data_IF_891457083305
#
_entry.id   IF_891457083305
#
_cell.length_a   1.000
_cell.length_b   1.000
_cell.length_c   1.000
_cell.angle_alpha   90.00
_cell.angle_beta   90.00
_cell.angle_gamma   90.00
#
_symmetry.space_group_name_H-M   'P 1'
#
loop_
_entity.id
_entity.type
_entity.pdbx_description
1 polymer ?
#
# COMPACT_ATOMS: atom_id res chain seq x y z
N UNK A 1 -19.36 -17.63 28.66
CA UNK A 1 -18.83 -16.60 28.51
C UNK A 1 -18.97 -16.30 26.96
N UNK A 2 -20.24 -15.06 27.08
CA UNK A 2 -20.86 -15.18 25.55
C UNK A 2 -19.67 -14.44 24.72
N UNK A 3 -19.07 -15.32 24.01
CA UNK A 3 -18.34 -14.68 22.56
C UNK A 3 -18.98 -13.94 21.75
N UNK A 4 -18.12 -12.49 22.17
CA UNK A 4 -19.15 -11.62 20.90
C UNK A 4 -17.98 -11.67 19.72
N UNK A 5 -18.63 -12.42 18.80
CA UNK A 5 -18.44 -12.16 17.16
C UNK A 5 -18.04 -10.70 16.78
N UNK A 6 -16.52 -10.20 16.77
CA UNK A 6 -16.57 -8.89 16.38
C UNK A 6 -16.30 -9.39 14.45
N UNK A 7 -17.67 -9.14 14.26
CA UNK A 7 -17.41 -8.81 12.32
C UNK A 7 -16.63 -7.63 12.49
N UNK A 8 -15.51 -7.92 11.89
CA UNK A 8 -14.56 -6.79 11.38
C UNK A 8 -15.17 -6.82 9.84
N UNK A 9 -16.48 -6.10 9.94
CA UNK A 9 -16.47 -5.57 8.62
C UNK A 9 -15.30 -4.59 7.95
N UNK A 10 -14.38 -5.09 7.43
CA UNK A 10 -13.43 -4.75 6.18
C UNK A 10 -14.81 -4.47 4.99
N UNK A 11 -15.24 -2.83 5.43
CA UNK A 11 -16.06 -2.96 3.60
C UNK A 11 -14.92 -2.00 3.32
N UNK A 12 -14.31 -1.66 2.04
CA UNK A 12 -13.70 -1.45 1.21
C UNK A 12 -14.50 -0.01 1.02
N UNK A 13 -14.08 1.33 0.50
CA UNK A 13 -14.26 2.53 0.85
C UNK A 13 -16.14 2.24 -0.15
N UNK A 14 -17.16 2.48 0.45
CA UNK A 14 -17.65 2.99 -0.25
C UNK A 14 -18.05 4.84 -0.45
N UNK A 15 -17.30 5.43 -1.30
CA UNK A 15 -17.84 6.50 -1.71
C UNK A 15 -19.50 6.36 -2.16
N UNK A 16 -20.10 6.69 -0.97
CA UNK A 16 -21.77 7.30 -1.45
C UNK A 16 -21.49 8.27 -1.90
N UNK A 17 -21.65 7.86 -3.43
CA UNK A 17 -22.27 9.28 -3.80
C UNK A 17 -23.84 9.23 -3.44
N UNK A 18 -24.21 10.44 -2.95
CA UNK A 18 -25.58 10.98 -2.88
C UNK A 18 -25.91 11.11 -4.05
N UNK A 19 -26.78 9.81 -4.80
CA UNK A 19 -27.62 10.56 -6.12
C UNK A 19 -28.75 9.35 -6.04
N UNK A 20 -29.68 9.59 -5.67
CA UNK A 20 -30.75 8.60 -5.34
C UNK A 20 -31.69 9.01 -4.26
N UNK A 21 -32.82 10.22 -4.82
CA UNK A 21 -33.92 10.41 -3.67
C UNK A 21 -35.03 9.72 -4.08
N UNK A 22 -35.03 7.99 -3.70
CA UNK A 22 -35.81 7.53 -3.16
C UNK A 22 -36.65 7.61 -1.98
N UNK A 23 -38.03 7.96 -2.19
CA UNK A 23 -38.89 8.64 -1.27
C UNK A 23 -38.78 7.82 0.06
N UNK A 24 -38.28 8.44 0.98
CA UNK A 24 -37.99 8.09 2.35
C UNK A 24 -39.20 8.08 2.90
N UNK A 25 -40.35 6.76 3.02
CA UNK A 25 -41.40 6.95 3.52
C UNK A 25 -40.98 7.87 5.08
N UNK A 26 -41.96 8.55 5.55
CA UNK A 26 -42.25 9.32 6.47
C UNK A 26 -41.87 8.74 7.89
N UNK A 27 -40.81 8.94 8.26
CA UNK A 27 -40.22 8.36 9.93
C UNK A 27 -41.07 9.12 10.63
N UNK A 28 -41.39 8.14 11.47
CA UNK A 28 -42.27 8.28 12.37
C UNK A 28 -41.82 9.12 13.50
N UNK A 29 -42.17 10.35 14.11
CA UNK A 29 -41.77 11.33 14.72
C UNK A 29 -41.20 10.89 16.28
N UNK A 30 -40.59 11.39 16.74
CA UNK A 30 -39.53 10.99 17.90
C UNK A 30 -40.42 12.20 18.94
N UNK A 31 -40.53 10.83 19.95
CA UNK A 31 -41.31 11.97 21.30
C UNK A 31 -39.93 12.94 22.40
N UNK A 32 -40.30 13.83 22.86
CA UNK A 32 -39.25 13.80 23.77
C UNK A 32 -38.79 12.68 24.75
N UNK A 33 -38.91 12.12 25.09
CA UNK A 33 -38.49 10.72 25.69
C UNK A 33 -37.38 10.39 24.94
N UNK A 34 -38.04 9.81 23.87
CA UNK A 34 -36.96 9.38 22.89
C UNK A 34 -35.79 10.20 22.13
N UNK A 35 -36.25 11.16 22.44
CA UNK A 35 -34.58 12.40 22.48
C UNK A 35 -34.05 12.24 23.49
N UNK A 36 -34.89 12.42 24.68
CA UNK A 36 -33.87 12.23 25.48
C UNK A 36 -32.99 10.88 26.01
N UNK A 37 -33.51 9.91 25.56
CA UNK A 37 -33.19 8.86 25.60
C UNK A 37 -32.01 8.17 24.75
N UNK A 38 -32.02 8.84 23.70
CA UNK A 38 -30.77 9.09 22.51
C UNK A 38 -29.77 9.49 23.18
N UNK A 39 -29.99 10.61 23.59
CA UNK A 39 -28.58 11.50 24.03
C UNK A 39 -28.31 10.56 25.11
N UNK A 40 -28.87 10.12 26.02
CA UNK A 40 -28.41 9.18 27.13
C UNK A 40 -27.46 7.91 26.34
N UNK A 41 -28.25 7.45 25.26
CA UNK A 41 -27.80 6.17 24.55
C UNK A 41 -26.02 6.43 24.05
N UNK A 42 -26.23 7.52 23.12
CA UNK A 42 -24.98 8.50 22.66
C UNK A 42 -23.77 8.72 23.67
N UNK A 43 -24.43 8.90 25.06
CA UNK A 43 -23.09 10.02 26.04
C UNK A 43 -22.95 8.30 26.71
N UNK A 44 -23.65 7.34 27.10
CA UNK A 44 -23.26 5.99 27.26
C UNK A 44 -21.77 4.92 26.77
N UNK A 45 -22.48 5.13 25.14
CA UNK A 45 -21.83 4.38 24.09
C UNK A 45 -20.14 5.23 24.05
N UNK A 46 -20.47 6.67 24.25
CA UNK A 46 -19.07 7.63 23.82
C UNK A 46 -18.33 7.26 25.37
N UNK A 47 -18.68 7.15 26.30
CA UNK A 47 -18.22 7.26 27.43
C UNK A 47 -17.37 5.90 27.51
N UNK A 48 -17.67 4.93 26.88
CA UNK A 48 -17.49 3.50 27.14
C UNK A 48 -16.95 2.90 26.03
N UNK A 49 -16.88 2.96 24.61
CA UNK A 49 -15.70 2.89 23.79
C UNK A 49 -15.04 3.72 22.87
N UNK A 50 -15.92 4.93 23.53
CA UNK A 50 -14.43 6.34 22.53
C UNK A 50 -13.06 5.86 23.26
N UNK A 51 -12.24 5.55 21.97
CA UNK A 51 -10.59 6.07 22.51
C UNK A 51 -9.92 6.91 23.23
N UNK A 52 -11.00 8.26 23.20
CA UNK A 52 -10.69 9.57 23.71
C UNK A 52 -11.40 9.76 25.10
N UNK A 53 -10.75 9.08 26.04
CA UNK A 53 -12.13 9.68 27.48
C UNK A 53 -12.39 10.91 27.45
N UNK A 54 -11.21 11.85 27.34
CA UNK A 54 -11.59 13.38 27.90
C UNK A 54 -12.36 14.15 26.74
N UNK A 55 -12.47 13.72 25.64
CA UNK A 55 -13.01 14.17 24.31
C UNK A 55 -14.67 13.23 24.55
N UNK A 56 -14.34 12.56 24.64
CA UNK A 56 -15.49 11.90 25.16
C UNK A 56 -16.72 12.32 26.14
N UNK A 57 -15.98 12.70 27.62
CA UNK A 57 -16.65 13.80 28.31
C UNK A 57 -16.84 15.24 28.26
N UNK A 58 -16.38 15.67 27.00
CA UNK A 58 -16.11 17.31 26.61
C UNK A 58 -17.69 17.05 25.66
N UNK A 59 -18.33 16.06 24.40
CA UNK A 59 -19.04 15.93 24.13
C UNK A 59 -20.16 15.61 24.48
N UNK A 60 -20.11 14.80 25.78
CA UNK A 60 -21.32 14.19 26.50
C UNK A 60 -21.81 15.64 27.58
N UNK A 61 -20.65 16.53 27.47
CA UNK A 61 -21.38 17.92 28.62
C UNK A 61 -21.64 18.60 27.62
N UNK A 62 -21.53 18.70 26.82
CA UNK A 62 -21.85 19.98 25.44
C UNK A 62 -23.53 19.09 24.85
N UNK A 63 -23.63 17.71 24.13
CA UNK A 63 -24.85 17.24 24.26
C UNK A 63 -26.06 17.63 25.52
N UNK A 64 -25.71 17.44 26.61
CA UNK A 64 -26.36 16.98 27.47
C UNK A 64 -26.85 18.47 28.28
N UNK A 65 -26.18 20.16 27.76
CA UNK A 65 -26.53 21.58 27.58
C UNK A 65 -27.33 21.41 26.54
N UNK A 66 -26.86 21.22 25.35
CA UNK A 66 -28.14 21.03 24.53
C UNK A 66 -29.47 20.34 24.41
N UNK A 67 -29.58 19.02 25.31
CA UNK A 67 -30.47 18.90 25.77
C UNK A 67 -31.39 19.66 26.48
N UNK A 68 -30.86 20.27 27.66
CA UNK A 68 -31.49 21.05 29.17
C UNK A 68 -31.70 22.27 27.95
N UNK A 69 -31.42 22.87 27.33
CA UNK A 69 -31.65 24.18 26.44
C UNK A 69 -32.69 23.87 25.88
N UNK A 70 -32.97 22.64 25.22
CA UNK A 70 -34.24 21.81 24.35
C UNK A 70 -33.78 22.13 22.93
N UNK A 71 -32.99 22.41 22.81
CA UNK A 71 -32.12 22.51 21.49
C UNK A 71 -32.70 21.34 20.28
N UNK A 72 -32.11 19.93 21.01
CA UNK A 72 -32.59 18.79 20.32
C UNK A 72 -33.86 18.48 20.51
N UNK A 73 -35.11 18.93 21.45
CA UNK A 73 -36.36 18.84 21.49
C UNK A 73 -36.88 19.29 20.60
N UNK A 74 -36.61 20.06 19.53
CA UNK A 74 -37.14 20.96 18.50
C UNK A 74 -37.14 19.65 17.21
N UNK A 75 -36.05 19.00 17.18
CA UNK A 75 -35.86 18.25 16.19
C UNK A 75 -36.06 16.41 16.31
N UNK A 76 -37.45 16.92 16.21
CA UNK A 76 -38.64 15.59 16.00
C UNK A 76 -38.73 14.19 14.70
N UNK A 77 -38.01 15.17 13.82
CA UNK A 77 -37.00 14.20 12.57
C UNK A 77 -36.20 13.45 13.20
N UNK A 78 -36.00 11.70 12.83
CA UNK A 78 -34.67 11.31 13.25
C UNK A 78 -33.59 11.64 12.75
N UNK A 79 -33.61 11.73 11.38
CA UNK A 79 -32.63 11.69 10.41
C UNK A 79 -31.89 13.53 10.62
N UNK A 80 -32.58 14.41 10.78
CA UNK A 80 -32.17 15.66 11.21
C UNK A 80 -31.55 15.73 13.03
N UNK A 81 -32.25 15.17 13.67
CA UNK A 81 -31.55 15.09 14.91
C UNK A 81 -30.52 13.99 14.95
N UNK A 82 -30.22 12.86 14.25
CA UNK A 82 -28.55 12.43 14.17
C UNK A 82 -27.71 12.89 13.60
N UNK A 83 -27.96 14.13 12.48
CA UNK A 83 -27.19 14.84 11.80
C UNK A 83 -26.83 15.64 12.65
N UNK A 84 -27.61 16.66 13.39
CA UNK A 84 -27.64 17.75 14.56
C UNK A 84 -26.60 17.02 15.37
N UNK A 85 -26.73 15.91 16.29
CA UNK A 85 -25.71 15.57 17.04
C UNK A 85 -24.75 14.85 16.43
N UNK A 86 -24.29 14.45 15.39
CA UNK A 86 -23.19 14.12 14.65
C UNK A 86 -22.62 15.72 14.44
N UNK A 87 -22.71 16.62 13.89
CA UNK A 87 -22.23 17.71 13.89
C UNK A 87 -21.46 18.42 15.17
N UNK A 88 -22.23 18.64 16.28
CA UNK A 88 -22.17 18.74 17.52
C UNK A 88 -21.19 18.12 18.41
N UNK A 89 -21.08 16.59 18.61
CA UNK A 89 -19.96 16.03 18.70
C UNK A 89 -18.26 16.38 17.41
N UNK A 90 -18.78 16.35 16.39
CA UNK A 90 -17.76 16.87 15.46
C UNK A 90 -17.05 18.06 15.61
N UNK A 91 -17.98 19.03 16.24
CA UNK A 91 -17.40 20.32 16.92
C UNK A 91 -16.33 20.49 17.14
N UNK A 92 -16.61 18.74 18.65
CA UNK A 92 -16.09 19.33 19.65
C UNK A 92 -14.70 18.75 19.69
N UNK A 93 -14.43 17.13 18.86
CA UNK A 93 -13.35 16.91 18.13
C UNK A 93 -13.55 16.24 17.12
N UNK A 94 -12.98 16.66 16.25
CA UNK A 94 -13.22 16.06 14.41
C UNK A 94 -12.50 14.68 14.63
N UNK A 95 -13.24 13.48 14.19
CA UNK A 95 -13.15 12.43 14.16
C UNK A 95 -13.62 11.39 12.93
N UNK A 96 -13.01 10.75 12.14
CA UNK A 96 -13.19 11.21 10.69
C UNK A 96 -13.85 9.49 10.56
N UNK A 97 -13.89 9.27 11.70
CA UNK A 97 -14.38 7.61 11.73
C UNK A 97 -15.55 7.68 12.59
N UNK A 98 -15.99 8.29 13.84
CA UNK A 98 -17.12 8.78 14.94
C UNK A 98 -18.16 9.45 14.00
N UNK A 99 -19.28 8.23 14.15
CA UNK A 99 -20.56 9.18 13.23
C UNK A 99 -21.76 8.60 14.20
N UNK A 100 -22.84 9.06 13.83
CA UNK A 100 -24.15 9.08 14.53
C UNK A 100 -25.26 9.41 13.43
N UNK A 101 -25.88 7.82 12.97
CA UNK A 101 -26.70 7.90 11.71
C UNK A 101 -28.21 7.22 12.46
N UNK A 102 -29.14 7.81 11.48
CA UNK A 102 -30.09 7.04 11.58
C UNK A 102 -30.53 6.22 11.00
N UNK A 103 -30.43 4.74 10.72
CA UNK A 103 -30.20 3.70 10.19
C UNK A 103 -31.51 2.64 10.70
N UNK A 104 -32.78 2.78 10.25
CA UNK A 104 -33.46 1.97 10.79
C UNK A 104 -34.01 0.29 10.10
N UNK A 105 -33.49 0.65 9.10
CA UNK A 105 -33.43 -0.46 8.06
C UNK A 105 -32.56 -1.52 8.19
N UNK A 106 -31.19 -0.92 8.88
CA UNK A 106 -29.98 -1.50 9.53
C UNK A 106 -30.00 -3.04 10.64
N UNK A 107 -31.28 -4.05 10.73
CA UNK A 107 -30.93 -4.96 11.60
C UNK A 107 -29.21 -5.14 11.84
N UNK A 108 -29.44 -5.84 13.11
CA UNK A 108 -28.32 -5.94 13.68
C UNK A 108 -28.21 -7.52 12.91
N UNK A 109 -26.34 -7.72 12.42
CA UNK A 109 -26.74 -9.06 12.12
C UNK A 109 -27.22 -10.43 12.81
N UNK A 110 -27.97 -11.44 11.70
CA UNK A 110 -28.65 -12.35 12.54
C UNK A 110 -27.67 -13.48 13.06
N UNK A 111 -27.59 -13.79 14.14
CA UNK A 111 -26.52 -14.62 14.70
C UNK A 111 -26.66 -16.11 13.60
N UNK A 112 -25.46 -16.14 12.68
CA UNK A 112 -25.51 -17.41 11.78
C UNK A 112 -25.04 -18.62 12.99
N UNK A 113 -26.14 -19.55 12.15
CA UNK A 113 -25.93 -21.13 12.84
C UNK A 113 -24.61 -21.72 12.43
N UNK A 114 -24.02 -22.68 13.52
CA UNK A 114 -22.68 -23.31 13.64
C UNK A 114 -22.76 -23.52 11.60
N UNK A 115 -23.72 -23.83 11.54
CA UNK A 115 -23.70 -24.54 9.89
C UNK A 115 -23.27 -23.34 8.63
N UNK A 116 -24.21 -22.43 8.99
CA UNK A 116 -23.88 -21.25 8.15
C UNK A 116 -22.24 -20.54 8.72
N UNK A 117 -21.90 -20.46 9.71
CA UNK A 117 -20.29 -20.01 10.01
C UNK A 117 -19.23 -20.67 9.23
N UNK A 118 -19.54 -22.06 9.23
CA UNK A 118 -18.46 -23.25 8.64
C UNK A 118 -18.82 -22.78 6.97
N UNK A 119 -19.92 -22.45 7.21
CA UNK A 119 -20.47 -22.24 5.16
C UNK A 119 -19.45 -20.81 5.04
N UNK A 120 -19.91 -20.17 5.56
CA UNK A 120 -19.15 -18.41 5.11
C UNK A 120 -17.75 -18.78 5.22
N UNK A 121 -16.86 -19.43 6.66
CA UNK A 121 -15.27 -19.26 6.41
C UNK A 121 -14.96 -20.46 5.36
N UNK A 122 -15.80 -21.02 4.72
CA UNK A 122 -15.05 -22.17 3.89
C UNK A 122 -15.20 -20.86 2.44
N UNK A 123 -16.43 -20.25 2.33
CA UNK A 123 -16.11 -19.23 1.31
C UNK A 123 -15.48 -18.11 1.57
N UNK A 124 -15.02 -17.64 2.15
CA UNK A 124 -13.77 -16.78 2.57
C UNK A 124 -12.85 -17.12 2.12
N UNK A 125 -12.35 -18.07 2.76
CA UNK A 125 -10.99 -19.06 2.44
C UNK A 125 -10.93 -19.62 0.97
N UNK A 126 -11.74 -20.04 -0.05
CA UNK A 126 -12.12 -19.70 -0.89
C UNK A 126 -11.52 -18.63 -1.97
N UNK A 127 -12.27 -17.39 -1.68
CA UNK A 127 -12.46 -16.81 -2.22
C UNK A 127 -10.75 -15.96 -1.93
N UNK A 128 -10.24 -16.20 -0.74
CA UNK A 128 -9.13 -15.44 -0.42
C UNK A 128 -7.93 -16.25 -1.30
N UNK A 129 -8.02 -17.85 -1.61
CA UNK A 129 -6.97 -18.64 -2.45
C UNK A 129 -7.58 -18.23 -4.10
N UNK A 130 -8.73 -17.69 -3.82
CA UNK A 130 -8.62 -16.80 -5.72
C UNK A 130 -7.78 -16.50 -6.15
N UNK A 131 -8.05 -15.16 -5.03
CA UNK A 131 -6.96 -14.05 -5.23
C UNK A 131 -5.75 -13.91 -4.42
N UNK A 132 -5.11 -15.00 -4.55
CA UNK A 132 -3.63 -15.53 -3.81
C UNK A 132 -3.34 -14.97 -2.75
N UNK A 133 -4.32 -14.50 -1.61
CA UNK A 133 -4.15 -14.30 -0.57
C UNK A 133 -4.00 -12.79 -0.86
N UNK A 134 -4.27 -12.50 -2.08
CA UNK A 134 -3.83 -11.09 -1.82
C UNK A 134 -2.44 -10.54 -2.28
N UNK A 135 -1.74 -11.64 -2.68
CA UNK A 135 -0.01 -11.82 -3.32
C UNK A 135 -0.25 -11.65 -4.64
N UNK A 136 -0.05 -10.75 -5.60
CA UNK A 136 -0.03 -9.85 -6.41
C UNK A 136 0.95 -10.05 -7.72
N UNK A 137 2.46 -9.91 -6.86
CA UNK A 137 3.67 -9.76 -7.69
C UNK A 137 4.85 -10.24 -6.94
N UNK A 138 5.77 -10.93 -7.29
CA UNK A 138 7.16 -11.21 -6.98
C UNK A 138 7.97 -11.32 -8.14
N UNK A 139 8.83 -10.50 -8.27
CA UNK A 139 10.17 -10.04 -9.18
C UNK A 139 11.60 -9.96 -8.76
N UNK A 140 12.23 -10.47 -9.77
CA UNK A 140 13.52 -9.90 -9.34
C UNK A 140 13.89 -8.67 -10.72
N UNK A 141 14.22 -7.58 -10.29
CA UNK A 141 14.58 -6.59 -10.96
C UNK A 141 15.73 -6.17 -11.91
N UNK A 142 16.58 -5.83 -12.45
CA UNK A 142 17.65 -5.46 -13.27
C UNK A 142 18.61 -4.95 -11.94
N UNK A 143 19.47 -4.96 -11.52
CA UNK A 143 20.47 -4.81 -10.22
C UNK A 143 20.18 -5.57 -9.21
N UNK A 144 19.54 -6.83 -9.31
CA UNK A 144 19.17 -7.76 -8.16
C UNK A 144 18.15 -7.20 -7.30
N UNK A 145 17.56 -6.46 -7.67
CA UNK A 145 15.98 -5.97 -6.91
C UNK A 145 15.30 -6.78 -6.65
N UNK A 146 14.83 -7.58 -5.50
CA UNK A 146 13.73 -7.93 -5.05
C UNK A 146 12.21 -6.96 -5.39
N UNK A 147 11.35 -7.47 -5.81
CA UNK A 147 10.20 -6.66 -6.08
C UNK A 147 8.78 -7.26 -5.90
N UNK A 148 8.33 -7.03 -4.48
CA UNK A 148 7.37 -7.99 -3.84
C UNK A 148 6.05 -6.65 -3.86
N UNK A 149 4.76 -7.02 -4.66
CA UNK A 149 3.49 -6.36 -4.60
C UNK A 149 2.52 -7.09 -4.05
N UNK A 150 1.50 -6.69 -2.52
CA UNK A 150 0.53 -7.17 -2.44
C UNK A 150 -0.64 -6.09 -1.90
N UNK A 151 -1.56 -6.45 -2.15
CA UNK A 151 -2.82 -5.82 -1.87
C UNK A 151 -3.46 -5.47 -0.69
N UNK A 152 -3.25 -6.65 0.31
CA UNK A 152 -4.22 -6.64 1.48
C UNK A 152 -3.09 -7.62 2.35
N UNK A 153 -3.66 -7.07 3.61
CA UNK A 153 -3.36 -8.41 4.70
C UNK A 153 -4.28 -9.06 4.76
N UNK A 154 -4.34 -10.75 4.44
CA UNK A 154 -5.24 -11.77 4.79
C UNK A 154 -5.34 -12.17 6.02
N UNK A 155 -6.93 -12.49 6.38
CA UNK A 155 -7.09 -12.99 7.99
C UNK A 155 -6.40 -14.57 7.72
N UNK A 156 -6.37 -15.34 6.51
CA UNK A 156 -6.20 -16.36 6.11
C UNK A 156 -4.97 -16.77 6.87
N UNK A 157 -3.86 -16.62 7.37
CA UNK A 157 -2.20 -16.58 7.36
C UNK A 157 -2.20 -17.87 7.60
N UNK A 158 -2.28 -18.87 8.12
CA UNK A 158 -2.15 -20.11 8.26
C UNK A 158 -2.10 -20.63 7.13
N UNK A 159 -3.26 -20.46 6.26
CA UNK A 159 -3.49 -21.17 5.15
C UNK A 159 -2.49 -20.03 3.81
N UNK A 160 -2.05 -18.83 3.73
CA UNK A 160 -1.43 -18.11 3.14
C UNK A 160 0.23 -18.32 3.63
N UNK A 161 0.43 -19.12 4.90
CA UNK A 161 1.72 -19.42 5.09
C UNK A 161 2.93 -19.46 3.83
N UNK A 162 2.17 -21.09 3.41
CA UNK A 162 3.18 -21.37 2.19
C UNK A 162 3.86 -20.72 1.21
N UNK A 163 2.60 -20.22 0.71
CA UNK A 163 2.62 -18.79 -0.13
C UNK A 163 3.36 -17.89 -0.19
N UNK A 164 3.79 -17.12 1.08
CA UNK A 164 4.11 -16.42 1.76
C UNK A 164 5.65 -16.73 1.41
N UNK A 165 6.11 -17.25 2.58
CA UNK A 165 7.02 -18.67 2.21
C UNK A 165 7.96 -18.35 1.19
N UNK A 166 6.95 -19.08 0.07
CA UNK A 166 8.00 -19.48 -1.32
C UNK A 166 8.14 -17.77 -1.98
N UNK A 167 7.24 -16.98 -1.68
CA UNK A 167 7.56 -15.48 -2.22
C UNK A 167 8.94 -15.05 -2.04
N UNK A 168 8.90 -14.91 -0.20
CA UNK A 168 10.20 -14.56 0.41
C UNK A 168 11.36 -15.02 0.01
N UNK A 169 11.00 -16.26 0.03
CA UNK A 169 12.12 -17.49 -0.59
C UNK A 169 12.59 -16.88 -2.04
N UNK A 170 12.11 -16.74 -2.57
CA UNK A 170 12.41 -16.80 -4.28
C UNK A 170 13.24 -14.96 -4.26
N UNK A 171 12.96 -14.03 -3.60
CA UNK A 171 13.49 -12.91 -3.04
C UNK A 171 14.36 -12.68 -2.31
N UNK A 172 14.84 -14.15 -1.54
CA UNK A 172 16.22 -14.05 -0.49
C UNK A 172 17.33 -13.39 -0.62
N UNK A 173 17.75 -14.33 -2.19
CA UNK A 173 19.16 -13.57 -2.98
C UNK A 173 19.33 -12.29 -3.28
N UNK A 174 18.22 -11.45 -3.30
CA UNK A 174 18.57 -9.93 -3.32
C UNK A 174 19.11 -8.89 -2.64
N UNK A 175 19.59 -8.05 -3.42
CA UNK A 175 20.73 -7.33 -2.64
C UNK A 175 19.95 -6.18 -1.77
N UNK A 176 18.54 -5.74 -2.16
CA UNK A 176 17.40 -4.80 -1.75
C UNK A 176 16.09 -5.42 -2.52
N UNK A 177 15.36 -5.16 -0.91
CA UNK A 177 13.77 -5.99 -1.52
C UNK A 177 12.54 -4.41 -1.31
N UNK A 178 12.10 -4.35 -2.38
CA UNK A 178 11.01 -3.14 -2.35
C UNK A 178 9.60 -3.91 -2.15
N UNK A 179 8.98 -3.35 -1.34
CA UNK A 179 7.80 -3.68 -1.21
C UNK A 179 6.86 -2.79 -1.39
N UNK A 180 5.76 -3.14 -2.65
CA UNK A 180 5.13 -2.07 -2.81
C UNK A 180 3.54 -1.93 -2.64
N UNK A 181 3.14 -1.03 -1.55
CA UNK A 181 1.79 -0.87 -0.62
C UNK A 181 0.79 -0.19 -1.34
N UNK A 182 1.51 0.48 -2.33
CA UNK A 182 0.63 1.78 -3.13
C UNK A 182 -0.96 1.65 -3.68
N UNK A 183 -1.12 0.58 -3.25
CA UNK A 183 -2.52 -0.28 -3.55
C UNK A 183 -3.29 -0.97 -2.30
N UNK A 184 -2.75 -0.95 -1.12
CA UNK A 184 -2.63 -1.75 0.06
C UNK A 184 -4.00 -1.22 0.81
N UNK A 185 -5.26 -1.28 1.08
CA UNK A 185 -6.02 -0.54 1.91
C UNK A 185 -5.71 -1.57 3.11
N UNK A 186 -5.13 -2.24 3.26
CA UNK A 186 -4.70 -2.66 4.76
C UNK A 186 -5.16 -4.55 4.94
N UNK A 187 -5.92 -4.79 6.19
CA UNK A 187 -6.28 -5.70 5.89
C UNK A 187 -5.96 -6.68 7.94
N UNK A 188 -5.94 -7.64 8.28
CA UNK A 188 -5.82 -8.04 9.50
C UNK A 188 -4.69 -8.38 10.31
N UNK A 189 -3.86 -9.09 9.55
CA UNK A 189 -2.52 -9.57 10.19
C UNK A 189 -0.96 -8.87 9.72
N UNK A 190 -0.38 -8.00 10.45
CA UNK A 190 1.09 -7.32 10.09
C UNK A 190 1.87 -8.36 10.34
N UNK A 191 1.81 -9.43 11.77
CA UNK A 191 2.89 -9.98 12.35
C UNK A 191 3.37 -11.00 11.41
N UNK A 192 2.77 -11.76 10.92
CA UNK A 192 3.41 -12.83 10.08
C UNK A 192 4.47 -12.23 9.03
N UNK A 193 3.89 -11.31 7.91
CA UNK A 193 4.96 -10.75 7.17
C UNK A 193 6.51 -10.05 7.78
N UNK A 194 6.05 -9.56 9.22
CA UNK A 194 6.53 -8.62 9.74
C UNK A 194 8.15 -9.93 10.54
N UNK A 195 7.65 -11.14 10.70
CA UNK A 195 8.77 -11.89 10.94
C UNK A 195 9.31 -12.19 10.15
N UNK A 196 9.58 -12.02 9.12
CA UNK A 196 10.73 -12.38 8.10
C UNK A 196 11.73 -11.60 8.14
N UNK A 197 11.90 -10.34 8.87
CA UNK A 197 12.52 -9.06 8.51
C UNK A 197 13.46 -8.94 10.00
N UNK A 198 12.86 -9.78 11.10
CA UNK A 198 13.74 -9.82 12.36
C UNK A 198 13.95 -11.07 12.90
N UNK A 199 15.41 -11.27 13.20
CA UNK A 199 15.77 -12.69 13.96
C UNK A 199 15.24 -12.88 15.52
N UNK A 200 14.92 -12.16 16.14
CA UNK A 200 14.53 -12.12 17.42
C UNK A 200 12.74 -12.03 17.47
N UNK A 201 12.31 -11.64 18.37
CA UNK A 201 11.25 -11.68 18.74
C UNK A 201 11.27 -10.42 19.23
N UNK A 202 10.71 -9.30 18.28
CA UNK A 202 10.69 -7.89 18.00
C UNK A 202 9.29 -7.19 18.46
N UNK A 203 9.20 -6.33 19.35
CA UNK A 203 7.47 -5.77 18.85
C UNK A 203 7.39 -4.44 18.11
N UNK A 204 6.30 -5.11 17.36
CA UNK A 204 6.16 -3.70 16.52
C UNK A 204 4.99 -2.42 16.72
N UNK A 205 4.40 -2.87 17.46
CA UNK A 205 3.58 -2.00 17.57
C UNK A 205 2.35 -1.74 19.30
N UNK A 206 1.81 -1.28 19.87
CA UNK A 206 0.77 -1.67 20.99
C UNK A 206 -0.60 -0.79 20.09
N UNK A 207 -1.86 -1.64 20.51
CA UNK A 207 -2.91 -1.56 20.06
C UNK A 207 -4.00 -0.89 21.20
N UNK A 208 -3.92 -0.02 21.51
CA UNK A 208 -4.90 0.86 23.01
C UNK A 208 -5.56 0.55 22.52
N UNK A 209 -7.12 0.04 23.43
CA UNK A 209 -8.54 -0.56 23.44
C UNK A 209 -9.47 -0.65 24.44
N UNK A 210 -10.33 -0.06 24.34
CA UNK A 210 -11.11 0.46 25.51
C UNK A 210 -12.13 -0.44 25.85
N UNK A 211 -12.55 -1.19 24.24
CA UNK A 211 -13.40 -2.36 25.30
C UNK A 211 -12.22 -3.51 26.29
N UNK A 212 -11.49 -4.07 26.01
CA UNK A 212 -10.97 -4.91 26.98
C UNK A 212 -10.08 -4.20 28.11
N UNK A 213 -10.42 -2.72 27.74
CA UNK A 213 -9.67 -1.78 28.64
C UNK A 213 -7.54 -2.34 29.27
N UNK A 214 -7.19 -2.61 28.03
CA UNK A 214 -6.33 -3.18 27.88
C UNK A 214 -5.39 -2.52 26.70
N UNK A 215 -3.77 -2.97 27.00
CA UNK A 215 -3.11 -2.46 25.87
C UNK A 215 -2.44 -4.28 24.46
N UNK A 216 -2.73 -4.66 23.88
CA UNK A 216 -2.25 -5.52 23.39
C UNK A 216 -1.11 -5.03 22.38
N UNK A 217 0.17 -5.23 22.88
CA UNK A 217 1.46 -5.23 21.90
C UNK A 217 1.33 -6.80 21.24
N UNK A 218 1.68 -5.91 19.88
CA UNK A 218 2.04 -7.16 18.55
C UNK A 218 3.50 -7.35 18.42
N UNK A 219 3.97 -8.44 18.32
CA UNK A 219 4.94 -8.66 18.26
C UNK A 219 5.36 -9.28 16.85
N UNK A 220 6.73 -9.76 15.91
CA UNK A 220 7.20 -10.90 15.47
C UNK A 220 7.22 -12.44 15.73
N UNK A 221 6.78 -13.49 15.14
CA UNK A 221 6.95 -14.20 15.61
C UNK A 221 8.43 -15.00 14.60
N UNK A 222 9.06 -14.80 14.54
CA UNK A 222 10.40 -15.35 13.71
C UNK A 222 10.27 -17.04 13.80
N UNK A 223 9.75 -17.70 14.86
CA UNK A 223 9.97 -19.10 14.71
C UNK A 223 8.85 -19.96 13.38
N UNK A 224 7.39 -18.74 13.18
CA UNK A 224 6.92 -18.74 11.72
C UNK A 224 7.65 -18.93 10.32
N UNK A 225 8.60 -18.40 10.42
CA UNK A 225 9.00 -18.15 9.04
C UNK A 225 10.23 -19.28 8.62
N UNK A 226 10.10 -20.67 9.21
CA UNK A 226 10.87 -21.72 8.52
C UNK A 226 12.01 -21.54 8.65
N UNK A 227 12.85 -20.37 9.63
CA UNK A 227 14.17 -20.55 9.42
C UNK A 227 14.38 -18.94 8.58
N UNK A 228 13.80 -18.83 7.17
CA UNK A 228 14.18 -17.65 6.83
C UNK A 228 13.76 -16.00 7.83
N UNK A 229 15.16 -15.52 7.52
CA UNK A 229 15.20 -14.06 7.94
C UNK A 229 16.25 -13.32 6.72
N UNK A 230 15.33 -12.49 6.43
CA UNK A 230 15.77 -11.35 5.04
C UNK A 230 16.52 -9.76 5.84
N UNK A 231 17.87 -9.64 5.37
CA UNK A 231 18.67 -9.10 6.25
C UNK A 231 19.09 -7.80 5.57
N UNK A 232 18.50 -7.84 4.22
CA UNK A 232 18.78 -6.97 2.92
C UNK A 232 18.05 -5.59 3.30
N UNK A 233 18.54 -4.55 3.24
CA UNK A 233 17.59 -3.67 3.11
C UNK A 233 16.31 -3.63 2.25
N UNK A 234 15.46 -2.83 2.92
CA UNK A 234 13.82 -3.06 3.03
C UNK A 234 13.53 -1.73 2.39
N UNK A 235 13.29 -1.44 1.27
CA UNK A 235 11.97 0.30 1.09
C UNK A 235 10.62 -0.36 0.89
N UNK A 236 9.74 0.33 1.47
CA UNK A 236 8.37 0.21 1.58
C UNK A 236 8.01 1.55 0.60
N UNK A 237 7.23 0.95 -0.41
CA UNK A 237 6.26 1.80 -1.32
C UNK A 237 4.69 2.35 -0.84
N UNK A 238 4.80 3.39 -0.39
CA UNK A 238 3.73 3.85 0.10
C UNK A 238 2.87 5.13 -1.13
N UNK A 239 1.48 5.05 -0.72
CA UNK A 239 0.77 5.94 -1.57
C UNK A 239 -0.36 6.59 -0.32
N UNK A 240 -1.23 7.80 -0.84
CA UNK A 240 -2.68 7.96 -0.27
C UNK A 240 -3.99 6.81 0.12
N UNK A 241 -3.57 5.74 -0.84
CA UNK A 241 -4.32 4.76 -0.47
C UNK A 241 -3.87 3.76 0.38
N UNK A 242 -2.90 3.88 0.96
CA UNK A 242 -1.86 2.56 1.43
C UNK A 242 -2.73 2.58 2.68
N UNK A 243 -3.41 1.78 3.73
CA UNK A 243 -4.40 2.67 5.28
C UNK A 243 -4.30 1.30 5.71
N UNK A 244 -4.71 1.57 6.91
CA UNK A 244 -4.63 0.89 7.78
C UNK A 244 -3.91 -0.66 8.31
N UNK A 245 -4.03 -1.60 8.14
CA UNK A 245 -2.63 -2.59 8.52
C UNK A 245 -1.79 -2.77 7.64
N UNK A 246 -1.41 -2.04 6.20
CA UNK A 246 -0.17 -1.40 5.39
C UNK A 246 0.08 -0.05 6.50
N UNK A 247 -0.58 0.44 6.92
CA UNK A 247 0.06 1.99 8.08
C UNK A 247 0.55 0.86 9.19
N UNK A 248 0.28 0.29 9.82
CA UNK A 248 0.71 -0.12 10.78
C UNK A 248 2.29 -1.16 10.07
N UNK A 249 2.06 -1.68 9.49
CA UNK A 249 3.66 -2.24 9.25
C UNK A 249 4.49 -1.14 8.60
N UNK A 250 3.94 -0.71 7.89
CA UNK A 250 5.40 1.18 7.32
C UNK A 250 5.42 1.51 8.10
N UNK A 251 4.54 1.94 9.56
CA UNK A 251 5.17 2.76 10.61
C UNK A 251 6.19 1.66 11.66
N UNK A 252 5.65 0.59 11.54
CA UNK A 252 6.55 -0.41 12.88
C UNK A 252 7.88 -0.86 11.78
N UNK A 253 8.12 -0.91 10.74
CA UNK A 253 9.54 -1.16 10.04
C UNK A 253 9.94 0.07 10.26
N UNK A 254 9.47 1.02 10.15
CA UNK A 254 9.92 2.92 9.83
C UNK A 254 10.54 2.98 11.15
N UNK A 255 9.70 2.92 12.39
CA UNK A 255 10.35 3.36 13.73
C UNK A 255 11.32 2.38 14.56
N UNK A 256 11.22 0.81 13.73
CA UNK A 256 12.24 0.18 13.92
C UNK A 256 13.43 0.12 12.80
N UNK A 257 13.38 1.10 12.54
CA UNK A 257 14.69 1.61 11.33
C UNK A 257 15.28 0.34 10.41
N UNK A 258 14.11 -0.71 10.08
CA UNK A 258 13.93 -1.99 9.37
C UNK A 258 14.06 -1.58 7.54
N UNK A 259 12.99 -1.15 7.45
CA UNK A 259 13.08 -0.49 6.25
C UNK A 259 12.87 1.26 6.30
N UNK A 260 13.06 1.90 4.77
CA UNK A 260 13.12 3.10 4.35
C UNK A 260 11.81 3.26 3.52
N UNK A 261 10.58 4.04 3.79
CA UNK A 261 9.44 4.68 3.45
C UNK A 261 9.91 5.95 2.62
N UNK A 262 9.12 5.27 1.37
CA UNK A 262 9.26 5.90 -0.28
C UNK A 262 7.92 6.43 -0.65
N UNK A 263 7.47 7.50 -1.41
CA UNK A 263 6.83 7.67 -1.87
C UNK A 263 5.32 8.91 -1.27
N UNK A 264 4.21 9.00 -1.24
CA UNK A 264 3.38 9.80 -0.49
C UNK A 264 3.06 9.19 0.88
N UNK A 265 2.50 10.60 1.69
CA UNK A 265 1.49 10.40 3.28
C UNK A 265 0.57 9.30 2.79
N UNK A 266 0.73 8.11 3.86
CA UNK A 266 -0.51 7.04 3.96
C UNK A 266 -2.05 8.24 3.90
N UNK A 267 -2.83 7.41 3.78
CA UNK A 267 -4.40 7.33 4.41
C UNK A 267 -4.76 8.21 5.67
N UNK A 268 -4.12 7.77 6.94
CA UNK A 268 -3.96 7.96 8.19
C UNK A 268 -5.56 7.54 8.55
N UNK A 269 -5.73 6.33 8.57
CA UNK A 269 -7.28 5.40 8.39
C UNK A 269 -6.64 4.01 9.55
N UNK A 270 -6.34 4.61 10.98
CA UNK A 270 -5.51 3.54 11.46
C UNK A 270 -6.22 3.51 12.43
N UNK A 271 -7.37 4.14 13.03
CA UNK A 271 -8.36 3.43 14.60
C UNK A 271 -9.55 2.32 14.06
N UNK A 272 -9.52 1.52 14.93
CA UNK A 272 -10.37 0.55 14.56
C UNK A 272 -11.90 0.59 15.36
N UNK A 273 -12.80 0.56 14.49
CA UNK A 273 -14.16 1.28 14.48
C UNK A 273 -15.23 0.16 14.66
N UNK A 274 -16.00 0.29 15.63
CA UNK A 274 -17.72 -0.48 16.13
C UNK A 274 -18.58 0.09 16.03
N UNK A 275 -19.73 -0.73 15.63
CA UNK A 275 -21.34 0.07 15.33
C UNK A 275 -21.94 -0.34 16.61
N UNK A 276 -22.61 0.60 17.31
CA UNK A 276 -23.08 0.37 18.09
C UNK A 276 -24.24 0.50 18.36
N UNK A 277 -25.75 -0.04 18.36
CA UNK A 277 -26.91 0.54 18.45
C UNK A 277 -27.32 0.93 19.74
N UNK A 278 -28.04 2.67 19.69
CA UNK A 278 -28.63 3.32 20.07
C UNK A 278 -29.99 3.43 20.37
N UNK A 279 -30.74 2.25 19.90
CA UNK A 279 -32.18 2.31 20.04
C UNK A 279 -32.80 3.80 19.08
N UNK A 280 -34.11 3.13 18.77
CA UNK A 280 -35.32 3.40 18.14
C UNK A 280 -34.61 3.81 16.44
N UNK A 281 -33.52 2.77 16.42
CA UNK A 281 -32.84 2.57 14.98
C UNK A 281 -31.69 3.60 14.64
N UNK A 282 -31.27 4.17 15.76
CA UNK A 282 -29.95 5.00 15.51
C UNK A 282 -29.24 4.12 15.82
N UNK A 283 -27.95 4.74 15.25
CA UNK A 283 -26.62 3.98 15.07
C UNK A 283 -25.04 4.83 15.36
N UNK A 284 -24.07 4.12 16.31
CA UNK A 284 -23.05 5.37 16.01
C UNK A 284 -21.67 3.94 15.54
N UNK A 285 -21.31 5.10 14.91
CA UNK A 285 -19.62 4.32 14.81
C UNK A 285 -18.91 4.72 15.67
N UNK A 286 -18.32 4.34 16.26
CA UNK A 286 -17.18 4.12 17.39
C UNK A 286 -15.77 3.80 16.87
N UNK A 287 -14.70 4.72 17.18
CA UNK A 287 -13.50 4.03 17.09
C UNK A 287 -12.56 3.91 18.57
N UNK A 288 -12.58 2.62 18.54
CA UNK A 288 -12.45 1.93 20.38
C UNK A 288 -10.92 1.37 20.55
N UNK A 289 -10.35 1.28 19.36
CA UNK A 289 -8.97 1.13 19.71
C UNK A 289 -8.17 2.01 18.00
N UNK A 290 -6.78 2.08 18.84
CA UNK A 290 -6.02 2.89 18.17
C UNK A 290 -4.83 2.20 18.06
N UNK A 291 -3.88 1.96 16.82
CA UNK A 291 -2.19 1.69 17.11
C UNK A 291 -1.46 2.93 17.42
N UNK A 292 -0.24 2.65 18.27
CA UNK A 292 0.83 3.45 18.44
C UNK A 292 2.13 2.77 18.98
N UNK A 293 3.18 3.97 18.09
CA UNK A 293 4.24 3.25 17.22
C UNK A 293 5.47 3.18 19.05
N UNK A 294 5.97 2.63 18.75
CA UNK A 294 6.86 2.34 19.65
C UNK A 294 8.04 2.99 20.23
N UNK A 295 8.70 3.95 18.88
CA UNK A 295 9.55 4.58 19.22
C UNK A 295 9.54 6.04 19.31
N UNK A 296 8.17 6.27 19.43
CA UNK A 296 7.59 7.83 19.22
C UNK A 296 5.87 7.80 19.79
N UNK A 297 5.53 6.76 20.67
CA UNK A 297 3.80 7.14 20.95
C UNK A 297 3.31 7.56 20.01
N UNK A 298 3.24 8.01 19.04
CA UNK A 298 2.64 8.68 17.47
C UNK A 298 1.81 7.46 17.01
N UNK A 299 0.53 8.80 17.72
CA UNK A 299 -0.68 8.12 16.77
C UNK A 299 -0.43 8.57 15.36
N UNK A 300 -1.12 7.73 13.99
CA UNK A 300 -0.74 8.20 13.03
C UNK A 300 -2.11 8.73 12.43
N UNK A 301 -2.77 8.01 12.96
CA UNK A 301 -4.80 8.69 12.91
C UNK A 301 -5.00 10.22 12.27
N UNK A 302 -5.27 10.32 10.90
CA UNK A 302 -5.58 12.04 10.56
C UNK A 302 -4.30 12.73 9.71
N UNK A 303 -2.75 11.99 10.02
CA UNK A 303 -2.00 11.87 9.47
C UNK A 303 -1.24 11.26 8.39
N UNK A 304 -1.12 10.02 8.70
CA UNK A 304 -0.36 8.85 8.14
C UNK A 304 0.41 8.57 8.41
N UNK A 305 1.32 7.57 7.70
CA UNK A 305 2.87 7.86 7.92
C UNK A 305 3.59 8.42 7.48
N UNK A 306 4.38 8.95 7.42
CA UNK A 306 5.17 10.21 6.55
C UNK A 306 6.41 9.12 5.82
N UNK A 307 6.77 9.89 4.71
CA UNK A 307 7.69 8.43 3.97
C UNK A 307 9.17 9.35 4.57
N UNK A 308 9.90 8.38 4.64
CA UNK A 308 11.28 9.15 4.99
C UNK A 308 11.67 10.03 3.69
N UNK A 309 11.23 9.85 2.08
CA UNK A 309 11.63 9.91 1.11
C UNK A 309 10.42 10.18 0.08
N UNK A 310 10.01 11.77 0.04
CA UNK A 310 8.86 12.04 -0.86
C UNK A 310 8.94 12.30 -1.90
N UNK A 311 8.23 11.20 -2.58
CA UNK A 311 8.27 11.33 -4.03
C UNK A 311 6.87 11.67 -4.85
N UNK A 312 7.19 12.67 -5.75
CA UNK A 312 5.67 13.09 -6.74
C UNK A 312 4.75 11.67 -7.16
N UNK A 313 3.57 11.90 -7.10
CA UNK A 313 2.60 10.77 -7.40
C UNK A 313 2.90 10.40 -8.89
N UNK A 314 3.34 11.36 -10.23
CA UNK A 314 3.96 11.37 -11.07
C UNK A 314 4.91 10.37 -11.58
N UNK A 315 5.95 10.75 -10.40
CA UNK A 315 6.63 9.63 -10.74
C UNK A 315 6.73 7.86 -9.94
N UNK A 316 5.87 7.64 -9.36
CA UNK A 316 5.03 6.78 -9.04
C UNK A 316 6.09 5.47 -8.31
N UNK A 317 5.92 4.63 -9.26
CA UNK A 317 7.25 3.32 -9.16
C UNK A 317 8.78 3.51 -9.75
N UNK A 318 8.53 4.61 -10.83
CA UNK A 318 9.97 4.75 -11.58
C UNK A 318 10.75 5.68 -10.36
N UNK A 319 10.19 6.59 -9.56
CA UNK A 319 10.92 6.88 -8.99
C UNK A 319 11.24 6.48 -7.72
N UNK A 320 10.68 5.28 -6.97
CA UNK A 320 10.79 4.59 -5.84
C UNK A 320 12.20 4.22 -6.18
N UNK A 321 12.29 3.18 -7.48
CA UNK A 321 13.34 2.47 -8.49
C UNK A 321 14.29 3.36 -8.49
N UNK A 322 13.98 4.53 -8.67
CA UNK A 322 15.25 5.65 -9.14
C UNK A 322 16.22 5.86 -7.47
N UNK A 323 15.38 6.21 -6.95
CA UNK A 323 16.19 6.01 -5.64
C UNK A 323 16.87 4.68 -4.83
N UNK A 324 16.35 3.61 -5.15
CA UNK A 324 16.96 2.63 -5.02
C UNK A 324 18.25 2.38 -5.22
N UNK A 325 17.82 2.63 -7.16
CA UNK A 325 19.12 2.55 -7.67
C UNK A 325 20.28 3.49 -7.50
N UNK A 326 19.90 4.93 -7.30
CA UNK A 326 21.10 5.80 -6.71
C UNK A 326 21.63 5.38 -5.32
N UNK A 327 21.18 4.51 -4.33
CA UNK A 327 21.68 4.43 -2.91
C UNK A 327 22.49 2.70 -3.25
N UNK A 328 22.07 2.08 -4.56
CA UNK A 328 22.51 1.13 -4.90
C UNK A 328 24.14 1.73 -5.29
N UNK A 329 24.07 2.90 -5.97
CA UNK A 329 25.33 3.52 -6.75
C UNK A 329 25.92 3.97 -5.73
N UNK A 330 25.79 4.34 -4.91
CA UNK A 330 26.65 4.92 -4.16
C UNK A 330 27.33 3.46 -3.18
N UNK A 331 26.81 2.45 -2.73
CA UNK A 331 27.17 1.72 -2.53
C UNK A 331 28.48 0.65 -2.90
N UNK A 332 28.19 0.96 -4.34
CA UNK A 332 29.22 0.03 -5.26
C UNK A 332 29.95 -0.23 -5.01
N UNK A 333 30.88 -1.37 -4.98
CA UNK A 333 32.58 -1.54 -4.59
C UNK A 333 33.31 -1.33 -5.63
N UNK A 334 32.52 -1.65 -7.03
CA UNK A 334 33.46 -1.64 -8.40
C UNK A 334 32.90 -1.05 -9.53
N UNK A 335 33.86 -1.07 -10.07
CA UNK A 335 33.01 -0.45 -11.76
C UNK A 335 31.83 -1.60 -12.56
N UNK A 336 32.42 -2.74 -12.09
CA UNK A 336 31.51 -3.74 -12.51
C UNK A 336 30.10 -3.74 -12.33
N UNK A 337 29.89 -3.43 -11.12
CA UNK A 337 28.36 -2.96 -9.96
C UNK A 337 28.10 -1.79 -10.41
N UNK A 338 28.85 -0.66 -10.69
CA UNK A 338 28.30 0.88 -10.91
C UNK A 338 27.65 0.52 -12.36
N UNK A 339 28.95 -0.47 -13.33
CA UNK A 339 27.74 -0.58 -15.00
C UNK A 339 26.51 -1.50 -14.94
N UNK A 340 26.76 -2.51 -14.23
CA UNK A 340 25.36 -2.88 -14.21
C UNK A 340 23.71 -2.16 -13.37
N UNK A 341 24.37 -1.46 -12.36
CA UNK A 341 23.43 -0.09 -11.83
C UNK A 341 23.21 0.71 -12.62
N UNK A 342 24.09 1.36 -13.69
CA UNK A 342 23.91 2.05 -14.69
C UNK A 342 23.05 1.37 -15.94
N UNK A 343 23.18 -0.06 -15.88
CA UNK A 343 22.13 -0.80 -16.94
C UNK A 343 20.85 -0.86 -16.47
N UNK A 344 20.72 -0.96 -14.98
CA UNK A 344 19.34 -1.02 -15.17
C UNK A 344 18.37 0.35 -14.59
N UNK A 345 19.44 1.10 -14.50
CA UNK A 345 18.94 2.53 -14.63
C UNK A 345 18.39 2.66 -16.21
N UNK A 346 19.26 2.87 -17.27
CA UNK A 346 19.04 2.69 -18.50
C UNK A 346 17.58 2.10 -18.92
N UNK A 347 17.84 0.69 -18.10
CA UNK A 347 15.98 -0.61 -18.94
C UNK A 347 15.16 0.63 -17.91
N UNK A 348 15.42 0.68 -17.06
CA UNK A 348 14.07 1.60 -16.25
C UNK A 348 13.40 2.95 -17.48
N UNK A 349 14.78 3.61 -17.67
CA UNK A 349 14.20 4.71 -18.53
C UNK A 349 13.67 4.15 -19.81
N UNK A 350 14.14 3.31 -20.68
CA UNK A 350 13.51 3.06 -21.70
C UNK A 350 11.81 2.89 -21.90
N UNK A 351 11.51 3.82 -22.89
CA UNK A 351 9.66 3.57 -23.12
C UNK A 351 10.28 3.42 -24.36
N UNK A 352 9.28 2.99 -24.44
CA UNK A 352 8.88 2.58 -26.06
C UNK A 352 7.83 3.93 -26.87
N UNK A 353 7.43 4.64 -25.72
CA UNK A 353 6.84 6.25 -25.82
C UNK A 353 8.40 7.47 -25.54
N UNK A 354 9.15 7.07 -25.66
CA UNK A 354 10.38 7.92 -26.19
C UNK A 354 10.52 8.30 -27.43
N UNK A 355 10.33 9.65 -27.86
CA UNK A 355 10.77 9.58 -29.18
C UNK A 355 12.18 9.31 -29.60
N UNK A 356 12.41 8.23 -31.02
CA UNK A 356 13.36 8.45 -31.62
C UNK A 356 14.55 9.41 -31.96
N UNK A 357 15.71 8.94 -31.69
CA UNK A 357 16.50 10.67 -32.01
C UNK A 357 16.31 10.87 -33.58
N UNK A 358 16.10 12.20 -34.01
CA UNK A 358 15.71 12.41 -35.85
C UNK A 358 16.31 11.50 -36.35
N UNK A 359 15.82 11.35 -37.49
CA UNK A 359 16.11 10.01 -38.84
C UNK A 359 17.77 10.42 -39.06
N UNK A 360 17.96 11.73 -39.33
CA UNK A 360 19.57 11.93 -39.18
C UNK A 360 20.89 11.84 -38.25
N UNK A 361 20.23 11.49 -37.36
CA UNK A 361 21.11 11.12 -35.94
C UNK A 361 20.92 9.76 -35.82
N UNK A 362 19.73 9.06 -36.33
CA UNK A 362 19.79 6.98 -36.53
C UNK A 362 21.06 7.03 -38.32
N UNK A 363 20.60 7.68 -38.80
CA UNK A 363 21.81 7.35 -40.25
C UNK A 363 22.85 7.31 -39.78
N UNK A 364 23.41 7.55 -38.72
CA UNK A 364 25.03 7.05 -38.29
C UNK A 364 25.19 6.38 -37.65
N UNK A 365 23.78 5.60 -37.07
CA UNK A 365 24.74 4.57 -36.39
C UNK A 365 24.66 3.33 -37.66
N UNK A 366 23.53 3.46 -38.59
CA UNK A 366 23.18 2.42 -39.14
C UNK A 366 24.78 1.90 -40.01
N UNK A 367 24.70 0.89 -40.21
CA UNK A 367 25.91 0.02 -40.85
C UNK A 367 25.82 -1.55 -39.82
N UNK A 368 27.24 -2.36 -40.53
CA UNK A 368 27.20 -3.51 -39.93
C UNK A 368 28.52 -3.36 -38.95
N UNK A 369 28.47 -3.97 -38.41
CA UNK A 369 29.95 -3.64 -37.29
C UNK A 369 30.01 -5.51 -36.61
N UNK A 370 31.51 -5.33 -36.23
CA UNK A 370 32.34 -6.22 -36.27
C UNK A 370 31.51 -7.72 -35.37
N UNK A 371 31.34 -8.85 -36.05
CA UNK A 371 30.61 -10.26 -35.76
C UNK A 371 29.25 -10.15 -36.98
N UNK A 372 29.20 -9.14 -37.68
CA UNK A 372 27.93 -9.31 -39.06
C UNK A 372 26.52 -8.64 -38.16
N UNK A 373 26.74 -7.81 -36.91
CA UNK A 373 25.63 -7.26 -36.46
C UNK A 373 24.76 -5.55 -37.31
N UNK A 374 24.48 -5.82 -37.92
CA UNK A 374 23.91 -5.07 -39.25
C UNK A 374 22.59 -4.07 -38.18
N UNK A 375 22.83 -3.10 -38.27
CA UNK A 375 21.85 -1.64 -38.12
C UNK A 375 21.56 -0.92 -38.86
N UNK A 376 20.35 -0.79 -38.62
CA UNK A 376 19.36 0.31 -40.25
C UNK A 376 17.92 0.72 -39.06
N UNK A 377 17.42 2.06 -40.14
CA UNK A 377 16.86 2.76 -39.57
C UNK A 377 15.37 2.36 -40.79
N UNK A 378 14.35 1.89 -39.82
CA UNK A 378 13.20 1.52 -40.54
C UNK A 378 11.86 2.18 -40.11
N UNK A 379 10.96 2.54 -40.49
CA UNK A 379 10.05 2.97 -39.88
C UNK A 379 9.98 3.79 -38.40
N UNK A 380 11.27 4.81 -38.88
CA UNK A 380 11.66 6.26 -38.28
C UNK A 380 12.13 5.47 -36.72
N UNK A 381 12.98 4.41 -36.47
CA UNK A 381 13.43 3.68 -35.47
C UNK A 381 14.46 2.91 -35.91
N UNK A 382 15.75 2.49 -34.78
CA UNK A 382 16.36 1.97 -35.36
C UNK A 382 16.75 0.15 -35.45
N UNK A 383 16.82 -0.76 -36.14
CA UNK A 383 16.60 -1.88 -35.61
C UNK A 383 17.71 -2.64 -36.02
N UNK A 384 18.00 -4.20 -35.44
CA UNK A 384 19.27 -4.62 -35.43
C UNK A 384 18.85 -5.95 -35.90
N UNK A 385 19.90 -6.57 -37.05
CA UNK A 385 20.20 -8.21 -37.25
C UNK A 385 21.54 -8.38 -36.65
N UNK A 386 20.87 -9.38 -35.52
CA UNK A 386 22.47 -9.53 -34.58
C UNK A 386 22.46 -11.52 -35.44
N UNK A 387 23.41 -12.00 -36.35
CA UNK A 387 23.58 -13.15 -36.60
C UNK A 387 24.05 -14.35 -35.09
N UNK A 388 24.28 -13.52 -34.30
CA UNK A 388 25.14 -14.05 -33.04
C UNK A 388 23.57 -14.62 -31.70
N UNK A 389 22.57 -13.85 -31.78
CA UNK A 389 21.43 -13.93 -30.75
C UNK A 389 19.98 -14.10 -31.73
N UNK A 390 19.70 -13.98 -33.21
CA UNK A 390 18.32 -14.07 -33.62
C UNK A 390 19.01 -15.11 -34.73
N UNK A 391 19.57 -15.29 -35.47
CA UNK A 391 20.08 -15.83 -37.29
C UNK A 391 19.69 -14.35 -37.55
N UNK A 392 18.32 -14.35 -38.38
CA UNK A 392 18.29 -13.59 -39.29
C UNK A 392 16.98 -12.84 -38.68
N UNK A 393 16.32 -12.64 -37.66
CA UNK A 393 15.70 -12.18 -36.59
C UNK A 393 15.92 -10.59 -36.08
N UNK A 394 14.54 -9.81 -36.48
CA UNK A 394 15.10 -8.23 -36.50
C UNK A 394 14.48 -7.68 -35.02
N UNK A 395 15.36 -6.91 -34.22
CA UNK A 395 15.39 -6.48 -33.16
C UNK A 395 14.66 -5.59 -33.64
N UNK A 396 13.58 -4.47 -32.96
CA UNK A 396 13.35 -3.54 -32.73
C UNK A 396 14.17 -2.69 -31.50
N UNK A 397 14.98 -1.46 -31.59
CA UNK A 397 15.72 -1.13 -30.32
C UNK A 397 14.78 -0.15 -29.75
N UNK A 398 15.15 -0.23 -28.27
CA UNK A 398 14.13 1.23 -27.82
C UNK A 398 15.06 2.12 -27.29
N UNK A 399 14.88 3.41 -27.28
CA UNK A 399 15.94 4.47 -26.87
C UNK A 399 16.13 4.96 -25.45
N UNK A 400 17.10 4.70 -25.01
CA UNK A 400 17.36 5.55 -23.49
C UNK A 400 17.72 6.76 -23.62
N UNK A 401 18.99 7.14 -24.65
CA UNK A 401 19.26 8.52 -24.84
C UNK A 401 19.64 8.41 -26.81
N UNK A 402 20.32 9.85 -26.86
CA UNK A 402 20.33 9.61 -28.33
C UNK A 402 21.30 8.81 -28.93
N UNK A 403 22.02 7.76 -27.99
CA UNK A 403 23.38 7.13 -28.69
C UNK A 403 23.21 5.66 -27.77
N UNK A 404 22.38 5.92 -26.59
CA UNK A 404 21.66 4.53 -25.96
C UNK A 404 20.59 3.65 -26.25
N UNK A 405 20.75 2.45 -26.73
CA UNK A 405 19.83 1.42 -27.05
C UNK A 405 19.51 0.35 -26.73
N UNK A 406 18.28 0.24 -25.57
CA UNK A 406 17.93 -1.30 -25.58
C UNK A 406 17.83 -1.96 -26.74
N UNK A 407 18.65 -3.14 -26.79
CA UNK A 407 18.79 -4.38 -27.62
C UNK A 407 17.57 -5.38 -27.54
N UNK A 408 17.61 -5.76 -26.13
CA UNK A 408 17.14 -7.01 -25.72
C UNK A 408 17.20 -6.56 -24.37
N UNK A 409 16.36 -8.46 -22.94
CA UNK A 409 16.59 -8.15 -21.95
C UNK A 409 17.98 -8.61 -21.51
N UNK A 410 18.93 -8.44 -21.99
CA UNK A 410 20.51 -8.86 -21.84
C UNK A 410 21.15 -7.73 -21.87
N UNK A 411 20.51 -6.72 -22.84
CA UNK A 411 22.14 -6.03 -23.62
C UNK A 411 21.39 -4.79 -24.20
N UNK A 412 22.05 -3.80 -23.77
CA UNK A 412 22.17 -2.08 -24.49
C UNK A 412 23.02 -2.39 -25.51
N UNK A 413 23.32 -1.76 -26.25
CA UNK A 413 23.89 -0.53 -27.41
C UNK A 413 24.53 0.81 -27.05
N UNK A 414 25.62 0.77 -26.71
CA UNK A 414 25.92 2.51 -26.88
C UNK A 414 26.52 2.29 -28.58
N UNK A 415 26.62 3.67 -28.89
CA UNK A 415 27.19 4.31 -30.31
C UNK A 415 28.45 5.13 -30.07
N UNK A 416 29.68 5.18 -29.99
CA UNK A 416 30.63 5.34 -30.01
C UNK A 416 31.21 6.30 -30.64
N UNK A 417 31.79 7.51 -30.65
CA UNK A 417 32.27 8.33 -31.91
C UNK A 417 33.69 8.44 -31.80
N UNK A 418 34.60 8.11 -33.22
CA UNK A 418 35.95 8.37 -32.54
C UNK A 418 36.33 9.62 -32.31
N UNK A 419 37.84 9.97 -32.42
CA UNK A 419 38.09 11.43 -32.24
C UNK A 419 37.81 12.20 -33.58
N UNK A 420 37.46 12.10 -34.53
CA UNK A 420 37.02 12.97 -35.72
C UNK A 420 35.77 13.27 -35.35
N UNK A 421 34.93 12.49 -34.38
CA UNK A 421 33.47 13.12 -33.90
C UNK A 421 32.63 12.42 -35.05
N UNK A 422 32.74 10.64 -35.72
CA UNK A 422 31.92 9.39 -36.17
C UNK A 422 31.85 8.44 -35.36
N UNK A 423 30.55 8.16 -35.77
CA UNK A 423 30.21 7.07 -34.86
C UNK A 423 31.04 5.91 -35.63
N UNK A 424 32.23 5.04 -35.15
CA UNK A 424 32.55 4.15 -35.55
C UNK A 424 33.32 2.69 -34.62
N UNK A 425 31.94 3.09 -33.64
CA UNK A 425 32.23 1.89 -32.58
C UNK A 425 31.22 2.01 -32.01
N UNK A 426 30.66 0.59 -31.17
CA UNK A 426 29.70 0.18 -30.60
C UNK A 426 29.82 -0.39 -28.77
N UNK A 427 29.61 -0.10 -28.16
CA UNK A 427 29.77 -1.14 -26.89
C UNK A 427 28.45 -1.57 -26.70
N UNK A 428 28.50 -2.71 -26.19
CA UNK A 428 27.61 -3.78 -26.33
C UNK A 428 27.61 -4.09 -24.38
N UNK A 429 26.95 -3.20 -24.02
CA UNK A 429 26.54 -3.07 -22.05
C UNK A 429 25.81 -4.69 -21.94
N UNK A 430 26.34 -5.16 -21.39
CA UNK A 430 25.21 -6.15 -20.52
C UNK A 430 25.31 -6.28 -19.31
N UNK A 431 24.31 -6.73 -19.15
CA UNK A 431 23.10 -6.71 -17.77
C UNK A 431 24.59 -6.84 -16.25
N UNK A 432 25.13 -7.80 -17.00
CA UNK A 432 25.83 -8.12 -15.57
C UNK A 432 26.98 -7.12 -15.23
N UNK A 433 27.68 -5.62 -15.72
CA UNK A 433 28.43 -4.52 -15.93
C UNK A 433 29.67 -5.46 -17.27
N UNK A 434 29.46 -6.64 -17.97
CA UNK A 434 30.30 -6.35 -18.79
C UNK A 434 30.21 -5.47 -20.01
N UNK A 435 31.56 -5.11 -20.75
CA UNK A 435 30.91 -4.26 -22.14
C UNK A 435 31.83 -5.04 -23.01
N UNK A 436 31.48 -5.44 -24.15
CA UNK A 436 32.39 -5.41 -25.58
C UNK A 436 32.19 -4.63 -26.05
N UNK A 437 33.39 -3.71 -26.98
CA UNK A 437 33.88 -3.05 -27.91
C UNK A 437 33.18 -3.77 -29.25
N UNK A 438 32.87 -3.71 -30.56
CA UNK A 438 32.47 -3.90 -31.59
C UNK A 438 33.00 -2.88 -32.35
N UNK A 439 33.90 -2.80 -33.40
CA UNK A 439 34.09 -1.83 -34.47
C UNK A 439 33.10 -1.65 -35.70
N UNK A 440 32.85 -0.74 -36.28
CA UNK A 440 31.99 -0.49 -37.34
C UNK A 440 32.88 -0.89 -38.77
N UNK A 441 32.54 -1.70 -39.64
CA UNK A 441 32.90 -2.18 -40.56
C UNK A 441 32.68 -1.37 -41.92
#
# INVERSE_FOLDING_TARGET
>A
MKIFVVVLLCLLGFSLTFQGYGQVKPGRLLTNQQISDLVDSVSASLKKHYIFPDKADAMVKYMKAQLQKGVYKKLVNPQQLAQQIHNDIRGIHYDAHLHIAYEPQMQAPKALSPEQLARARKEELSAEKENNFNLQKVEVLPGNIGYFRFNGFTSQTAAAQATLNAALTFLSNTKVLMIDLRFNGGGSATAPLSSYFFKDKTHLFDNVNTFSKDTLSFYTDPSSTTGLVLTMPVYIITSKNTASAAEAFSASMQALKRATIVGDTTLGVSHQTGFFPLGNGFLAKIPFARPVSTSVFKDWEGTGVIPDVVITEEKGLVGAQEIVYRDLMQKAATDKEKKAIQWAINDLKASADLPNPEPGVLNNYAGTYAGGINFFVEGGGLRCKNPERGGNDVFKLKPVTDHVFVLDENVQVEFVKDLSGNYSSMNMLWKNGNIIQRNKE
#
